data_IF_042147575129
#
_entry.id   IF_042147575129
#
_cell.length_a   1.000
_cell.length_b   1.000
_cell.length_c   1.000
_cell.angle_alpha   90.00
_cell.angle_beta   90.00
_cell.angle_gamma   90.00
#
_symmetry.space_group_name_H-M   'P 1'
#
loop_
_entity.id
_entity.type
_entity.pdbx_description
1 polymer ?
#
# COMPACT_ATOMS: atom_id res chain seq x y z
N UNK A 1 29.37 -5.29 -8.55
CA UNK A 1 28.76 -5.42 -9.72
C UNK A 1 27.40 -5.16 -9.27
N UNK A 2 26.28 -4.19 -9.06
CA UNK A 2 25.16 -3.89 -8.64
C UNK A 2 23.93 -3.47 -9.57
N UNK A 3 23.31 -4.14 -9.32
CA UNK A 3 21.95 -3.64 -10.56
C UNK A 3 20.94 -2.73 -9.65
N UNK A 4 20.98 -1.57 -10.52
CA UNK A 4 19.94 -1.07 -9.95
C UNK A 4 18.58 -0.94 -11.22
N UNK A 5 17.60 -2.01 -10.20
CA UNK A 5 16.70 -2.54 -10.65
C UNK A 5 16.03 -1.49 -10.13
N UNK A 6 15.68 -0.43 -11.42
CA UNK A 6 14.66 1.30 -11.43
C UNK A 6 13.72 0.23 -12.31
N UNK A 7 12.54 -0.64 -11.39
CA UNK A 7 11.26 -0.50 -12.04
C UNK A 7 10.27 0.49 -12.76
N UNK A 8 9.60 0.84 -13.86
CA UNK A 8 9.03 1.75 -13.81
C UNK A 8 7.91 2.72 -13.00
N UNK A 9 7.78 2.52 -11.66
CA UNK A 9 6.74 2.45 -10.55
C UNK A 9 6.89 2.31 -9.46
N UNK A 10 8.20 1.59 -9.23
CA UNK A 10 8.73 1.38 -7.59
C UNK A 10 9.79 2.45 -7.35
N UNK A 11 9.73 3.26 -6.21
CA UNK A 11 10.09 2.77 -4.74
C UNK A 11 8.67 2.86 -4.22
N UNK A 12 7.96 4.09 -4.40
CA UNK A 12 6.78 4.45 -3.12
C UNK A 12 5.70 3.48 -3.16
N UNK A 13 5.31 3.26 -4.13
CA UNK A 13 3.91 2.42 -3.84
C UNK A 13 4.35 1.03 -3.68
N UNK A 14 5.08 0.39 -3.84
CA UNK A 14 4.99 -1.20 -3.64
C UNK A 14 5.40 -1.10 -2.12
N UNK A 15 6.47 -0.26 -1.47
CA UNK A 15 7.00 -0.20 -0.20
C UNK A 15 5.77 0.06 1.17
N UNK A 16 4.79 1.21 0.70
CA UNK A 16 3.15 1.17 0.65
C UNK A 16 2.36 0.35 1.27
N UNK A 17 2.87 -0.61 0.58
CA UNK A 17 1.32 -2.43 0.70
C UNK A 17 2.41 -3.46 1.55
N UNK A 18 3.41 -3.15 1.66
CA UNK A 18 4.79 -4.56 2.31
C UNK A 18 4.68 -4.24 3.70
N UNK A 19 5.38 -2.97 3.98
CA UNK A 19 5.32 -2.61 4.85
C UNK A 19 3.96 -2.14 6.22
N UNK A 20 2.89 -2.52 5.50
CA UNK A 20 2.00 -1.40 5.70
C UNK A 20 0.46 -2.35 5.72
N UNK A 21 0.51 -3.36 6.50
CA UNK A 21 -0.80 -4.15 6.73
C UNK A 21 -2.16 -3.56 7.40
N UNK A 22 -0.96 -2.80 8.61
CA UNK A 22 -1.98 -2.38 10.23
C UNK A 22 -1.79 -0.99 10.65
N UNK A 23 -0.74 -0.67 10.05
CA UNK A 23 -0.35 0.81 11.57
C UNK A 23 -1.17 2.14 10.63
N UNK A 24 -2.02 1.86 9.89
CA UNK A 24 -3.24 3.15 9.87
C UNK A 24 -3.63 3.85 10.88
N UNK A 25 -4.19 3.23 11.67
CA UNK A 25 -4.56 3.61 13.21
C UNK A 25 -3.98 4.40 13.97
N UNK A 26 -2.27 3.82 13.62
CA UNK A 26 -0.90 4.32 14.32
C UNK A 26 -0.36 5.43 14.27
N UNK A 27 -0.63 5.66 12.69
CA UNK A 27 0.09 7.44 12.14
C UNK A 27 -0.92 8.35 12.01
N UNK A 28 -2.30 8.22 12.53
CA UNK A 28 -3.32 8.56 12.60
C UNK A 28 -3.86 9.30 14.33
N UNK A 29 -3.27 8.03 14.86
CA UNK A 29 -3.60 8.27 16.70
C UNK A 29 -2.74 7.93 17.37
N UNK A 30 -1.14 7.85 17.23
CA UNK A 30 0.28 7.48 17.72
C UNK A 30 -0.11 6.77 18.31
N UNK A 31 -0.62 5.83 18.17
CA UNK A 31 -0.76 4.85 19.63
C UNK A 31 -0.96 3.15 18.57
N UNK A 32 -0.83 2.18 19.15
CA UNK A 32 -1.18 0.84 18.82
C UNK A 32 -2.66 0.48 18.47
N UNK A 33 -2.71 -0.32 17.73
CA UNK A 33 -4.39 -0.29 17.26
C UNK A 33 -4.60 -1.44 18.15
N UNK A 34 -6.22 -0.79 19.26
CA UNK A 34 -6.73 -1.82 19.98
C UNK A 34 -6.40 -3.41 19.68
N UNK A 35 -6.09 -4.22 20.23
CA UNK A 35 -6.45 -5.80 19.63
C UNK A 35 -7.24 -6.67 20.49
N UNK A 36 -8.19 -7.02 19.14
CA UNK A 36 -8.98 -7.68 19.09
C UNK A 36 -8.62 -8.81 20.09
N UNK A 37 -9.69 -8.91 21.30
CA UNK A 37 -9.18 -10.29 22.07
C UNK A 37 -10.43 -11.29 21.86
N UNK A 38 -10.08 -12.49 20.82
CA UNK A 38 -11.11 -13.10 20.21
C UNK A 38 -11.71 -13.77 21.05
N UNK A 39 -13.00 -14.40 20.97
CA UNK A 39 -14.02 -14.86 22.03
C UNK A 39 -13.52 -15.99 21.73
N UNK A 40 -13.62 -16.72 23.29
CA UNK A 40 -13.36 -18.25 23.26
C UNK A 40 -15.21 -18.37 23.59
N UNK A 41 -15.98 -19.67 23.38
CA UNK A 41 -16.97 -20.25 23.73
C UNK A 41 -16.91 -20.79 25.45
N UNK A 42 -18.34 -20.60 25.77
CA UNK A 42 -18.20 -20.89 27.24
C UNK A 42 -17.46 -19.70 28.22
N UNK A 43 -17.46 -19.02 27.79
CA UNK A 43 -16.67 -17.77 28.73
C UNK A 43 -17.55 -16.41 29.24
N UNK A 44 -19.12 -16.58 28.92
CA UNK A 44 -19.47 -15.76 29.50
C UNK A 44 -20.73 -16.90 30.10
N UNK A 45 -21.45 -16.08 31.29
CA UNK A 45 -22.77 -17.16 32.45
C UNK A 45 -23.97 -17.14 31.72
N UNK A 46 -24.17 -16.06 30.44
CA UNK A 46 -25.08 -16.47 29.95
C UNK A 46 -25.19 -16.85 27.97
N UNK A 47 -26.33 -17.85 27.84
CA UNK A 47 -26.32 -18.33 26.65
C UNK A 47 -26.44 -17.29 25.57
N UNK A 48 -27.52 -16.02 25.76
CA UNK A 48 -27.71 -15.13 24.96
C UNK A 48 -26.36 -14.48 24.32
N UNK A 49 -25.32 -14.15 25.35
CA UNK A 49 -24.09 -13.45 25.09
C UNK A 49 -23.52 -14.40 24.85
N UNK A 50 -23.19 -15.21 25.09
CA UNK A 50 -22.35 -16.38 23.99
C UNK A 50 -22.90 -16.32 22.63
N UNK A 51 -24.32 -16.64 22.69
CA UNK A 51 -24.42 -16.45 21.20
C UNK A 51 -24.13 -15.66 20.00
N UNK A 52 -23.90 -14.25 20.94
CA UNK A 52 -24.35 -12.89 20.46
C UNK A 52 -22.48 -12.40 20.18
N UNK A 53 -21.70 -12.91 21.27
CA UNK A 53 -20.13 -13.08 21.05
C UNK A 53 -20.13 -13.68 19.69
N UNK A 54 -19.99 -15.53 20.00
CA UNK A 54 -19.92 -16.16 18.79
C UNK A 54 -20.16 -15.85 17.26
N UNK A 55 -21.48 -14.72 17.26
CA UNK A 55 -21.72 -14.19 16.35
C UNK A 55 -21.12 -13.46 15.58
N UNK A 56 -20.54 -12.35 16.63
CA UNK A 56 -19.70 -11.24 16.57
C UNK A 56 -18.84 -11.75 15.82
N UNK A 57 -18.00 -12.68 16.26
CA UNK A 57 -16.60 -13.39 15.73
C UNK A 57 -16.50 -13.92 13.66
N UNK A 58 -17.76 -14.70 13.96
CA UNK A 58 -18.10 -14.87 12.47
C UNK A 58 -18.13 -13.76 11.41
N UNK A 59 -18.54 -12.84 12.53
CA UNK A 59 -18.79 -11.56 11.25
C UNK A 59 -17.21 -11.03 11.00
N UNK A 60 -16.48 -10.47 11.96
CA UNK A 60 -15.21 -9.92 12.32
C UNK A 60 -14.17 -10.80 11.27
N UNK A 61 -14.58 -12.27 11.00
CA UNK A 61 -13.45 -12.77 9.83
C UNK A 61 -13.86 -12.62 8.65
N UNK A 62 -15.10 -12.34 8.69
CA UNK A 62 -15.79 -12.37 7.11
C UNK A 62 -15.53 -11.42 6.76
N UNK A 63 -15.22 -9.99 7.56
CA UNK A 63 -15.00 -8.87 7.27
C UNK A 63 -13.43 -9.02 6.76
N UNK A 64 -12.52 -9.36 7.66
CA UNK A 64 -10.92 -9.92 7.33
C UNK A 64 -10.80 -10.32 6.34
N UNK A 65 -11.42 -11.42 5.66
CA UNK A 65 -11.03 -12.04 4.73
C UNK A 65 -12.08 -11.26 3.32
N UNK A 66 -13.16 -10.53 3.65
CA UNK A 66 -13.28 -9.73 2.20
C UNK A 66 -12.10 -8.44 2.16
N UNK A 67 -11.83 -7.95 3.25
CA UNK A 67 -10.65 -6.51 3.05
C UNK A 67 -9.56 -7.01 2.65
N UNK A 68 -8.91 -8.40 3.10
CA UNK A 68 -7.51 -8.90 2.39
C UNK A 68 -7.44 -9.13 1.17
N UNK A 69 -8.65 -9.69 0.98
CA UNK A 69 -9.30 -10.15 -0.69
C UNK A 69 -9.71 -8.76 -1.69
N UNK A 70 -9.90 -7.80 -0.84
CA UNK A 70 -10.26 -6.70 -1.81
C UNK A 70 -8.69 -5.85 -2.03
N UNK A 71 -7.85 -5.56 -0.80
CA UNK A 71 -5.92 -5.19 -1.15
C UNK A 71 -5.49 -5.86 -2.07
N UNK A 72 -5.95 -7.40 -2.24
CA UNK A 72 -5.02 -8.46 -3.23
C UNK A 72 -5.40 -7.92 -4.66
N UNK A 73 -6.64 -8.36 -4.83
CA UNK A 73 -7.33 -7.61 -6.16
C UNK A 73 -6.95 -6.04 -6.85
N UNK A 74 -6.56 -5.00 -5.67
CA UNK A 74 -5.96 -3.86 -6.02
C UNK A 74 -4.65 -3.56 -6.25
N UNK A 75 -3.63 -4.91 -5.35
CA UNK A 75 -2.16 -4.87 -6.02
C UNK A 75 -2.25 -5.55 -6.94
N UNK A 76 -2.85 -6.82 -7.25
CA UNK A 76 -2.55 -7.29 -9.03
C UNK A 76 -3.51 -6.77 -9.98
N UNK A 77 -4.28 -5.63 -9.81
CA UNK A 77 -4.76 -4.38 -11.06
C UNK A 77 -3.73 -3.43 -11.26
N UNK A 78 -3.14 -3.07 -9.80
CA UNK A 78 -1.79 -2.04 -10.43
C UNK A 78 -0.97 -2.76 -11.01
N UNK A 79 0.04 -4.03 -10.65
CA UNK A 79 0.98 -4.63 -10.85
C UNK A 79 0.79 -5.08 -12.60
N UNK A 80 -0.77 -5.36 -12.95
CA UNK A 80 -0.84 -5.62 -14.63
C UNK A 80 -0.76 -4.47 -15.05
N UNK A 81 -0.47 -2.97 -14.71
CA UNK A 81 -0.06 -1.98 -14.94
C UNK A 81 1.68 -1.73 -15.34
N UNK A 82 2.23 -2.13 -14.31
CA UNK A 82 3.18 -2.04 -14.89
C UNK A 82 4.22 -2.76 -15.82
N UNK A 83 5.37 -2.39 -16.11
CA UNK A 83 6.37 -3.18 -16.88
C UNK A 83 7.52 -3.10 -16.12
N UNK A 84 8.07 -4.27 -15.79
CA UNK A 84 9.66 -4.76 -15.23
C UNK A 84 10.26 -4.43 -16.34
N UNK A 85 11.56 -3.48 -15.46
CA UNK A 85 12.26 -2.78 -16.64
C UNK A 85 13.24 -3.16 -16.22
N UNK A 86 14.57 -3.65 -16.28
CA UNK A 86 16.12 -3.18 -15.57
C UNK A 86 16.81 -2.10 -16.38
N UNK A 87 17.32 -1.46 -15.70
CA UNK A 87 18.23 -0.24 -16.17
C UNK A 87 19.70 -0.40 -15.81
N UNK A 88 20.82 -0.54 -16.58
CA UNK A 88 22.35 -0.77 -16.43
C UNK A 88 22.64 0.90 -15.38
N UNK A 89 23.59 0.81 -14.90
CA UNK A 89 24.06 1.95 -13.92
C UNK A 89 25.41 2.89 -14.72
N UNK A 90 24.13 3.99 -15.27
CA UNK A 90 25.01 4.62 -16.68
C UNK A 90 24.53 4.68 -17.91
N UNK A 91 23.18 3.71 -18.37
CA UNK A 91 21.89 4.15 -18.83
C UNK A 91 21.17 5.60 -19.09
N UNK A 92 20.68 5.92 -19.86
CA UNK A 92 20.18 7.39 -19.97
C UNK A 92 18.74 7.20 -19.67
N UNK A 93 18.12 7.32 -18.93
CA UNK A 93 16.43 7.02 -18.70
C UNK A 93 15.33 8.05 -18.35
N UNK A 94 14.49 8.15 -19.61
CA UNK A 94 13.56 9.44 -19.75
C UNK A 94 12.56 9.15 -18.52
N UNK A 95 12.21 9.94 -17.48
CA UNK A 95 11.34 9.79 -16.19
C UNK A 95 10.06 10.99 -16.53
N UNK A 96 8.58 10.20 -16.52
CA UNK A 96 7.56 10.93 -16.60
C UNK A 96 7.80 11.64 -15.37
N UNK A 97 7.80 12.67 -14.85
CA UNK A 97 7.37 13.04 -13.98
C UNK A 97 6.26 14.15 -13.62
N UNK A 98 5.57 14.23 -12.15
CA UNK A 98 4.59 15.10 -12.12
C UNK A 98 4.91 16.42 -11.64
N UNK A 99 4.58 17.59 -12.92
CA UNK A 99 4.95 19.00 -13.00
C UNK A 99 5.20 19.34 -11.52
N UNK A 100 3.99 19.88 -10.52
CA UNK A 100 4.15 20.59 -9.28
C UNK A 100 4.29 19.96 -8.34
N UNK A 101 4.75 18.68 -8.38
CA UNK A 101 5.05 17.90 -7.06
C UNK A 101 6.66 16.90 -6.69
N UNK A 102 7.06 17.56 -7.18
CA UNK A 102 8.83 17.26 -6.89
C UNK A 102 9.55 18.41 -6.61
N UNK A 103 10.20 19.16 -5.55
CA UNK A 103 10.92 19.84 -4.74
C UNK A 103 12.02 19.91 -4.72
N UNK A 104 12.62 18.40 -4.92
CA UNK A 104 13.64 18.00 -4.87
C UNK A 104 14.82 17.72 -6.04
N UNK A 105 14.13 18.42 -7.36
CA UNK A 105 14.58 18.68 -8.43
C UNK A 105 14.94 19.77 -8.61
N UNK A 106 16.25 20.36 -9.74
CA UNK A 106 16.37 21.56 -10.05
C UNK A 106 14.90 22.26 -11.01
N UNK A 107 14.84 22.99 -10.47
CA UNK A 107 13.26 24.30 -10.56
C UNK A 107 13.46 24.35 -11.96
N UNK A 108 12.29 23.42 -12.73
CA UNK A 108 12.18 23.33 -14.22
C UNK A 108 11.11 24.61 -14.42
N UNK A 109 11.10 25.28 -15.72
CA UNK A 109 10.38 26.21 -16.30
C UNK A 109 8.91 25.35 -16.67
N UNK A 110 8.02 25.07 -16.11
CA UNK A 110 7.17 24.28 -16.49
C UNK A 110 6.06 25.31 -17.18
N UNK A 111 5.94 24.73 -19.06
CA UNK A 111 4.35 25.92 -19.58
C UNK A 111 4.53 25.27 -20.25
N UNK A 112 2.87 26.02 -21.15
CA UNK A 112 2.17 24.89 -22.53
C UNK A 112 3.70 24.76 -23.42
N UNK A 113 3.94 23.79 -24.04
CA UNK A 113 4.86 22.94 -25.26
C UNK A 113 6.15 22.65 -24.08
N UNK A 114 6.23 22.46 -23.27
CA UNK A 114 7.50 22.20 -22.72
C UNK A 114 7.70 20.53 -22.22
N UNK A 115 8.88 20.21 -22.53
CA UNK A 115 8.64 18.53 -22.83
C UNK A 115 8.19 17.73 -21.51
N UNK A 116 7.46 16.75 -21.93
CA UNK A 116 6.41 15.96 -20.75
C UNK A 116 7.61 14.97 -19.86
N UNK A 117 8.49 14.87 -20.73
CA UNK A 117 9.59 13.71 -19.53
C UNK A 117 11.18 14.59 -19.10
N UNK A 118 11.50 14.07 -18.14
CA UNK A 118 13.30 14.83 -18.32
C UNK A 118 14.43 13.65 -18.50
N UNK A 119 15.11 14.04 -19.32
CA UNK A 119 15.83 12.99 -19.07
C UNK A 119 16.88 13.01 -17.95
N UNK A 120 17.61 11.84 -16.85
CA UNK A 120 18.39 11.33 -15.68
C UNK A 120 19.83 11.21 -16.71
#
# INVERSE_FOLDING_TARGET
MGTLVATCGMVVQHLILLFYPDHTYEVVYGQPPPTLIPYKALSSSLEVVDRSLQHREATVRILKEHLHNAQHKMKVQVDKKRSEREFEVGELVFVKLRPYKHTSLKSHNIHKLTPRSLGL
#
